data_IF_344934523182
#
_entry.id   IF_344934523182
#
_cell.length_a   1.000
_cell.length_b   1.000
_cell.length_c   1.000
_cell.angle_alpha   90.00
_cell.angle_beta   90.00
_cell.angle_gamma   90.00
#
_symmetry.space_group_name_H-M   'P 1'
#
loop_
_entity.id
_entity.type
_entity.pdbx_description
1 polymer ?
#
# COMPACT_ATOMS: atom_id res chain seq x y z
N UNK A 1 -15.32 30.37 -17.69
CA UNK A 1 -15.15 29.42 -18.60
C UNK A 1 -15.24 28.40 -17.93
N UNK A 2 -16.12 27.28 -18.46
CA UNK A 2 -16.11 25.91 -18.36
C UNK A 2 -15.17 25.09 -18.95
N UNK A 3 -14.44 24.67 -18.05
CA UNK A 3 -13.15 24.21 -18.48
C UNK A 3 -13.65 22.46 -19.36
N UNK A 4 -13.52 22.39 -20.50
CA UNK A 4 -14.18 21.68 -21.55
C UNK A 4 -13.63 19.97 -20.35
N UNK A 5 -14.35 19.53 -19.54
CA UNK A 5 -14.27 18.36 -19.04
C UNK A 5 -14.64 17.09 -19.74
N UNK A 6 -12.94 17.01 -20.35
CA UNK A 6 -12.65 15.63 -20.51
C UNK A 6 -13.59 14.25 -20.28
N UNK A 7 -14.21 13.26 -21.33
CA UNK A 7 -14.38 12.24 -20.94
C UNK A 7 -13.66 11.05 -19.95
N UNK A 8 -14.07 10.74 -19.10
CA UNK A 8 -13.60 9.88 -17.92
C UNK A 8 -13.18 8.67 -18.78
N UNK A 9 -11.84 8.16 -18.66
CA UNK A 9 -10.89 7.25 -19.22
C UNK A 9 -12.05 6.00 -19.41
N UNK A 10 -12.63 5.32 -19.98
CA UNK A 10 -13.42 4.05 -19.89
C UNK A 10 -12.81 3.18 -19.16
N UNK A 11 -11.57 2.51 -18.92
CA UNK A 11 -11.09 1.78 -18.42
C UNK A 11 -11.42 2.12 -16.35
N UNK A 12 -11.90 3.44 -16.32
CA UNK A 12 -11.99 3.66 -15.23
C UNK A 12 -13.46 3.41 -14.75
N UNK A 13 -14.44 3.39 -15.81
CA UNK A 13 -15.62 3.13 -15.46
C UNK A 13 -15.88 1.46 -15.74
N UNK A 14 -15.04 0.72 -16.36
CA UNK A 14 -15.10 -0.51 -16.34
C UNK A 14 -14.27 -0.80 -14.84
N UNK A 15 -13.33 -0.30 -14.60
CA UNK A 15 -13.15 -0.65 -12.73
C UNK A 15 -14.39 -0.62 -11.84
N UNK A 16 -14.83 0.22 -12.34
CA UNK A 16 -16.01 0.68 -11.35
C UNK A 16 -17.30 -0.11 -11.38
N UNK A 17 -17.51 -0.17 -12.89
CA UNK A 17 -18.70 -1.68 -13.23
C UNK A 17 -18.50 -2.84 -12.29
N UNK A 18 -17.11 -3.00 -12.38
CA UNK A 18 -16.33 -4.32 -11.76
C UNK A 18 -16.38 -4.54 -10.19
N UNK A 19 -16.42 -3.00 -9.66
CA UNK A 19 -16.53 -3.44 -8.54
C UNK A 19 -17.41 -3.28 -7.62
N UNK A 20 -18.52 -2.56 -8.44
CA UNK A 20 -20.26 -2.52 -7.98
C UNK A 20 -20.65 -3.95 -8.15
N UNK A 21 -20.21 -4.50 -9.20
CA UNK A 21 -20.72 -6.10 -9.76
C UNK A 21 -20.39 -6.86 -8.05
N UNK A 22 -18.93 -6.73 -7.64
CA UNK A 22 -18.98 -7.54 -6.84
C UNK A 22 -19.10 -6.92 -5.59
N UNK A 23 -19.46 -5.84 -5.34
CA UNK A 23 -20.51 -5.81 -4.15
C UNK A 23 -22.04 -6.57 -4.33
N UNK A 24 -22.49 -6.11 -5.52
CA UNK A 24 -23.87 -6.88 -6.01
C UNK A 24 -24.03 -8.37 -5.51
N UNK A 25 -22.77 -9.24 -5.77
CA UNK A 25 -22.79 -10.57 -5.84
C UNK A 25 -22.85 -11.09 -4.47
N UNK A 26 -21.60 -10.20 -3.25
CA UNK A 26 -22.12 -10.70 -1.98
C UNK A 26 -23.42 -10.10 -1.22
N UNK A 27 -23.56 -9.12 -1.71
CA UNK A 27 -25.12 -8.91 -1.11
C UNK A 27 -25.80 -9.35 -1.38
N UNK A 28 -26.17 -9.69 -2.74
CA UNK A 28 -27.16 -10.35 -2.74
C UNK A 28 -27.66 -11.85 -2.62
N UNK A 29 -26.22 -12.56 -2.51
CA UNK A 29 -26.25 -14.04 -2.08
C UNK A 29 -26.44 -14.22 -0.54
N UNK A 30 -26.80 -12.84 0.03
CA UNK A 30 -27.07 -13.09 1.49
C UNK A 30 -28.54 -13.08 1.37
N UNK A 31 -29.37 -12.33 0.35
CA UNK A 31 -30.86 -11.97 -0.06
C UNK A 31 -30.78 -10.92 0.60
N UNK A 32 -30.31 -9.73 0.13
CA UNK A 32 -29.89 -8.63 0.77
C UNK A 32 -30.27 -7.64 -0.37
N UNK A 33 -30.03 -6.35 -0.44
CA UNK A 33 -30.28 -5.36 -1.39
C UNK A 33 -29.73 -4.02 -0.53
N UNK A 34 -28.65 -3.36 -1.55
CA UNK A 34 -28.51 -1.83 -1.19
C UNK A 34 -29.35 -0.32 -0.65
N UNK A 35 -30.13 -0.85 -1.85
CA UNK A 35 -31.48 0.36 -2.15
C UNK A 35 -30.76 1.70 -2.66
N UNK A 36 -31.10 2.67 -1.71
CA UNK A 36 -30.10 3.87 -2.19
C UNK A 36 -29.03 4.61 -2.27
N UNK A 37 -28.21 3.53 -1.27
CA UNK A 37 -26.64 3.07 -0.46
C UNK A 37 -25.76 3.23 -2.29
N UNK A 38 -26.22 3.27 -3.28
CA UNK A 38 -26.24 3.33 -4.95
C UNK A 38 -25.98 4.30 -5.64
N UNK A 39 -26.25 5.59 -4.20
CA UNK A 39 -26.20 7.01 -5.10
C UNK A 39 -24.99 7.40 -5.28
N UNK A 40 -24.59 8.79 -6.52
CA UNK A 40 -23.55 9.26 -6.17
C UNK A 40 -22.86 9.80 -4.64
N UNK A 41 -23.50 10.33 -4.18
CA UNK A 41 -23.31 10.58 -3.10
C UNK A 41 -22.87 10.06 -1.45
N UNK A 42 -23.68 8.97 -1.98
CA UNK A 42 -22.83 7.43 -0.69
C UNK A 42 -21.93 6.67 -1.42
N UNK A 43 -21.41 7.35 -2.17
CA UNK A 43 -20.34 5.95 -2.94
C UNK A 43 -18.98 6.49 -2.26
N UNK A 44 -18.36 6.35 -1.87
CA UNK A 44 -16.78 6.38 -1.35
C UNK A 44 -15.92 6.35 -2.43
N UNK A 45 -14.73 7.24 -3.01
CA UNK A 45 -13.48 6.91 -3.73
C UNK A 45 -12.79 6.37 -2.88
N UNK A 46 -12.17 5.22 -2.18
CA UNK A 46 -11.12 5.32 -1.64
C UNK A 46 -9.47 4.90 -1.92
N UNK A 47 -8.23 6.12 -1.98
CA UNK A 47 -6.78 5.61 -3.18
C UNK A 47 -7.26 5.73 -4.25
N UNK A 48 -6.80 5.75 -5.11
CA UNK A 48 -6.83 6.13 -6.39
C UNK A 48 -8.02 5.91 -7.43
N UNK A 49 -8.72 4.39 -7.20
CA UNK A 49 -9.58 4.32 -7.80
C UNK A 49 -10.58 3.02 -6.87
N UNK A 50 -10.65 2.53 -5.74
CA UNK A 50 -11.27 2.14 -5.04
C UNK A 50 -12.43 2.29 -4.34
N UNK A 51 -14.06 2.00 -4.85
CA UNK A 51 -15.29 2.29 -4.45
C UNK A 51 -15.99 1.55 -3.48
N UNK A 52 -16.29 1.87 -2.23
CA UNK A 52 -16.74 1.58 -1.15
C UNK A 52 -18.40 2.30 -1.10
N UNK A 53 -19.31 1.32 -1.15
CA UNK A 53 -20.85 1.47 -0.43
C UNK A 53 -20.78 1.97 1.16
N UNK A 54 -21.15 3.35 1.24
CA UNK A 54 -20.94 3.93 2.33
C UNK A 54 -22.46 3.66 3.05
N UNK A 55 -23.40 3.88 4.03
CA UNK A 55 -24.62 3.98 4.32
C UNK A 55 -25.47 2.53 4.09
N UNK A 56 -25.04 1.27 4.41
CA UNK A 56 -25.33 0.23 3.28
C UNK A 56 -26.34 -0.43 5.01
N UNK A 57 -27.22 -0.44 4.22
CA UNK A 57 -28.49 -1.18 5.80
C UNK A 57 -29.02 0.12 6.35
N UNK A 58 -29.09 1.22 6.73
CA UNK A 58 -29.93 1.65 6.92
C UNK A 58 -31.39 1.88 6.12
N UNK A 59 -30.93 2.07 5.26
CA UNK A 59 -32.55 1.99 4.41
C UNK A 59 -33.22 0.79 4.35
N UNK A 60 -33.06 -0.45 4.57
CA UNK A 60 -33.52 -1.71 5.21
C UNK A 60 -34.09 -1.79 6.55
N UNK A 61 -33.42 -0.78 7.10
CA UNK A 61 -34.02 -0.81 8.84
C UNK A 61 -35.40 0.47 8.57
N UNK A 62 -35.39 1.56 7.90
CA UNK A 62 -35.94 2.38 7.85
C UNK A 62 -37.27 2.28 7.00
N UNK A 63 -37.51 1.58 5.71
CA UNK A 63 -38.16 1.32 4.99
C UNK A 63 -38.33 -0.21 4.93
N UNK A 64 -38.83 -0.69 5.97
CA UNK A 64 -39.29 -2.14 6.07
C UNK A 64 -40.80 -2.39 4.76
N UNK A 65 -40.51 -1.70 3.75
CA UNK A 65 -41.63 -2.08 2.67
C UNK A 65 -41.62 -3.36 2.52
N UNK A 66 -43.21 -3.58 3.45
CA UNK A 66 -43.27 -5.07 3.28
C UNK A 66 -44.09 -5.66 1.62
N UNK A 67 -44.42 -4.67 0.73
CA UNK A 67 -44.45 -5.08 -0.70
C UNK A 67 -43.98 -5.52 -1.28
N UNK A 68 -42.52 -5.26 -1.49
CA UNK A 68 -41.71 -5.24 -2.45
C UNK A 68 -40.51 -6.65 -1.98
N UNK A 69 -40.53 -7.40 -2.88
CA UNK A 69 -39.96 -8.47 -3.09
C UNK A 69 -38.28 -8.56 -2.76
N UNK A 70 -37.67 -9.09 -2.53
CA UNK A 70 -36.23 -9.16 -2.62
C UNK A 70 -36.13 -9.16 -3.79
N UNK A 71 -36.12 -10.19 -4.61
CA UNK A 71 -35.52 -10.18 -6.42
C UNK A 71 -36.11 -8.55 -6.73
N UNK A 72 -37.15 -7.82 -6.64
CA UNK A 72 -37.47 -6.76 -7.15
C UNK A 72 -36.37 -5.85 -6.83
N UNK A 73 -35.93 -5.51 -5.50
CA UNK A 73 -35.07 -4.55 -4.61
C UNK A 73 -33.83 -4.89 -5.22
N UNK A 74 -33.08 -6.07 -5.89
CA UNK A 74 -32.22 -6.67 -6.38
C UNK A 74 -31.78 -6.34 -7.67
N UNK A 75 -33.30 -6.62 -8.36
CA UNK A 75 -33.09 -6.21 -9.82
C UNK A 75 -32.99 -4.70 -10.09
N UNK A 76 -33.81 -3.06 -8.82
CA UNK A 76 -33.70 -2.00 -8.88
C UNK A 76 -31.99 -1.65 -8.43
N UNK A 77 -31.23 -2.63 -7.87
CA UNK A 77 -30.10 -2.44 -7.58
C UNK A 77 -29.20 -2.36 -9.02
N UNK A 78 -29.42 -3.45 -9.26
CA UNK A 78 -28.36 -3.66 -10.90
C UNK A 78 -29.28 -2.23 -11.67
N UNK A 79 -30.13 -1.94 -12.13
CA UNK A 79 -30.14 -0.67 -12.93
C UNK A 79 -29.81 0.16 -12.02
N UNK A 80 -29.47 0.93 -10.95
CA UNK A 80 -29.03 1.80 -10.20
C UNK A 80 -27.61 1.75 -10.60
N UNK A 81 -26.73 1.03 -10.61
CA UNK A 81 -25.60 0.71 -10.93
C UNK A 81 -25.01 1.04 -12.45
N UNK A 82 -26.14 0.63 -13.72
CA UNK A 82 -26.50 1.11 -14.97
C UNK A 82 -26.83 2.64 -14.69
N UNK A 83 -27.48 3.47 -13.89
CA UNK A 83 -27.88 4.92 -13.82
C UNK A 83 -26.14 5.56 -13.44
N UNK A 84 -25.66 4.60 -12.67
CA UNK A 84 -24.76 5.35 -11.98
C UNK A 84 -23.50 5.49 -13.11
N UNK A 85 -23.33 4.46 -13.58
CA UNK A 85 -22.54 4.25 -15.00
C UNK A 85 -22.50 5.31 -15.62
N UNK A 86 -23.72 5.06 -16.28
CA UNK A 86 -24.57 6.38 -16.95
C UNK A 86 -24.46 7.68 -16.94
N UNK A 87 -24.64 8.13 -15.49
CA UNK A 87 -24.15 9.96 -15.02
C UNK A 87 -22.72 9.65 -14.87
N UNK A 88 -21.97 9.31 -14.59
CA UNK A 88 -20.31 8.96 -14.48
C UNK A 88 -19.76 9.22 -16.27
N UNK A 89 -20.43 8.63 -17.13
CA UNK A 89 -20.46 8.50 -18.66
C UNK A 89 -19.93 10.05 -19.30
N UNK A 90 -21.79 10.46 -18.57
CA UNK A 90 -22.52 11.57 -19.51
C UNK A 90 -21.49 12.94 -18.64
N UNK A 91 -21.37 12.81 -17.41
CA UNK A 91 -20.81 14.14 -16.56
C UNK A 91 -21.05 15.19 -16.27
N UNK A 92 -22.54 15.19 -16.87
CA UNK A 92 -23.71 16.15 -16.36
C UNK A 92 -24.46 15.69 -15.62
N UNK A 93 -25.08 16.56 -14.84
CA UNK A 93 -25.76 16.44 -13.01
C UNK A 93 -27.15 15.86 -13.60
N UNK A 94 -27.61 16.16 -14.63
CA UNK A 94 -28.97 16.04 -15.18
C UNK A 94 -29.29 15.48 -16.45
N UNK A 95 -28.06 14.95 -17.37
CA UNK A 95 -28.89 14.66 -18.34
C UNK A 95 -27.97 13.27 -19.05
N UNK A 96 -29.02 11.74 -18.62
CA UNK A 96 -28.92 10.63 -18.79
C UNK A 96 -28.75 10.50 -20.45
N UNK A 97 -28.12 10.84 -21.06
CA UNK A 97 -27.90 10.50 -22.80
C UNK A 97 -27.62 9.40 -23.47
N UNK A 98 -27.87 8.34 -23.81
CA UNK A 98 -26.96 6.90 -23.95
C UNK A 98 -26.29 7.55 -25.27
N UNK A 99 -27.13 8.50 -26.00
CA UNK A 99 -26.17 9.09 -27.55
C UNK A 99 -25.33 9.64 -27.13
N UNK A 100 -24.68 10.26 -26.20
CA UNK A 100 -23.87 10.63 -25.75
C UNK A 100 -22.72 9.66 -25.38
N UNK A 101 -23.25 8.86 -24.96
CA UNK A 101 -22.38 7.64 -24.65
C UNK A 101 -21.44 6.90 -25.40
N UNK A 102 -22.94 6.91 -26.69
CA UNK A 102 -22.40 5.67 -28.31
C UNK A 102 -21.35 6.82 -28.86
N UNK A 103 -21.48 8.25 -28.70
CA UNK A 103 -20.21 8.95 -29.07
C UNK A 103 -19.00 8.51 -29.08
N UNK A 104 -18.83 9.12 -27.41
CA UNK A 104 -17.57 9.18 -26.46
C UNK A 104 -16.97 7.91 -25.93
N UNK A 105 -17.65 6.35 -26.23
CA UNK A 105 -17.00 5.32 -25.35
C UNK A 105 -17.13 4.51 -26.57
N UNK A 106 -16.80 3.32 -26.47
CA UNK A 106 -16.96 1.74 -27.10
C UNK A 106 -18.38 1.28 -27.12
N UNK A 107 -18.62 0.90 -28.47
CA UNK A 107 -20.07 0.05 -28.80
C UNK A 107 -20.25 -0.98 -27.67
N UNK A 108 -19.08 -1.84 -26.39
CA UNK A 108 -19.15 -2.90 -26.09
C UNK A 108 -19.33 -1.89 -24.54
N UNK A 109 -19.42 -0.81 -24.04
CA UNK A 109 -19.90 0.02 -23.42
C UNK A 109 -21.20 0.12 -22.96
N UNK A 110 -21.45 1.08 -24.36
CA UNK A 110 -23.11 1.33 -24.69
C UNK A 110 -23.81 -0.07 -24.87
N UNK A 111 -23.59 -0.73 -25.32
CA UNK A 111 -24.66 -2.53 -25.29
C UNK A 111 -24.43 -2.75 -23.46
N UNK A 112 -23.18 -2.77 -22.66
CA UNK A 112 -23.51 -2.79 -21.32
C UNK A 112 -24.83 -1.74 -20.75
N UNK A 113 -24.65 -1.14 -20.58
CA UNK A 113 -25.65 0.01 -20.00
C UNK A 113 -27.03 -0.11 -20.87
N UNK A 114 -27.25 -0.37 -22.46
CA UNK A 114 -28.26 -1.09 -22.70
C UNK A 114 -28.98 -1.79 -21.72
N UNK A 115 -28.19 -3.02 -21.78
CA UNK A 115 -28.16 -3.87 -21.13
C UNK A 115 -29.03 -4.01 -19.90
N UNK A 116 -28.11 -3.45 -18.83
CA UNK A 116 -28.38 -2.55 -17.47
C UNK A 116 -29.58 -1.78 -17.55
N UNK A 117 -30.01 -1.15 -18.46
CA UNK A 117 -31.39 -0.20 -18.41
C UNK A 117 -32.23 -0.44 -18.93
N UNK A 118 -32.48 -1.18 -19.94
CA UNK A 118 -33.57 -2.04 -20.89
C UNK A 118 -33.95 -3.13 -20.48
N UNK A 119 -33.96 -3.91 -19.05
CA UNK A 119 -34.70 -4.87 -18.69
C UNK A 119 -35.63 -5.15 -19.16
N UNK A 120 -35.62 -6.05 -19.78
CA UNK A 120 -37.20 -6.13 -19.84
C UNK A 120 -37.88 -6.96 -18.94
N UNK A 121 -39.58 -6.32 -19.27
CA UNK A 121 -40.19 -6.55 -18.09
C UNK A 121 -40.61 -8.30 -18.10
N UNK A 122 -40.01 -8.83 -16.85
CA UNK A 122 -40.10 -10.38 -16.38
C UNK A 122 -38.45 -10.66 -16.30
N UNK A 123 -37.98 -10.49 -16.51
CA UNK A 123 -36.54 -10.91 -16.10
C UNK A 123 -36.09 -9.96 -14.60
N UNK A 124 -35.87 -11.01 -13.48
CA UNK A 124 -35.26 -10.23 -12.15
C UNK A 124 -33.88 -9.90 -12.12
N UNK A 125 -32.64 -8.95 -13.17
CA UNK A 125 -31.28 -9.34 -13.03
C UNK A 125 -30.80 -9.01 -11.66
N UNK A 126 -30.13 -9.69 -10.63
CA UNK A 126 -29.59 -9.82 -9.72
C UNK A 126 -27.78 -9.46 -9.91
N UNK A 127 -26.84 -9.67 -9.14
CA UNK A 127 -25.34 -9.16 -8.84
C UNK A 127 -24.53 -10.03 -9.88
N UNK A 128 -25.17 -11.17 -9.70
CA UNK A 128 -24.42 -12.66 -10.40
C UNK A 128 -24.42 -12.70 -12.18
N UNK A 129 -26.24 -11.85 -12.01
CA UNK A 129 -26.29 -11.55 -13.99
C UNK A 129 -24.95 -10.08 -14.30
N UNK A 130 -24.81 -9.72 -13.25
CA UNK A 130 -24.21 -8.03 -13.62
C UNK A 130 -22.74 -8.92 -14.41
N UNK A 131 -22.10 -9.65 -12.85
CA UNK A 131 -21.05 -10.08 -12.78
C UNK A 131 -20.76 -11.08 -13.95
N UNK A 132 -21.32 -12.31 -14.72
CA UNK A 132 -21.73 -12.31 -16.30
C UNK A 132 -21.34 -11.77 -16.91
N UNK A 133 -21.83 -10.61 -17.41
CA UNK A 133 -21.81 -9.83 -18.06
C UNK A 133 -20.27 -8.94 -18.61
N UNK A 134 -19.80 -8.68 -16.93
CA UNK A 134 -18.35 -8.30 -16.62
C UNK A 134 -17.29 -9.08 -17.17
N UNK A 135 -17.77 -10.32 -16.94
CA UNK A 135 -16.55 -11.57 -16.56
C UNK A 135 -15.48 -11.29 -17.54
N UNK A 136 -15.10 -10.78 -18.71
CA UNK A 136 -14.00 -10.58 -19.17
C UNK A 136 -12.99 -8.89 -18.63
N UNK A 137 -13.83 -8.28 -18.27
CA UNK A 137 -13.08 -7.23 -17.37
C UNK A 137 -12.64 -7.36 -15.82
N UNK A 138 -13.34 -8.42 -15.61
CA UNK A 138 -12.89 -8.99 -13.98
C UNK A 138 -11.38 -9.31 -14.00
N UNK A 139 -11.09 -9.85 -15.17
CA UNK A 139 -9.59 -10.40 -14.94
C UNK A 139 -8.65 -9.06 -15.20
N UNK A 140 -8.84 -8.38 -15.74
CA UNK A 140 -8.22 -7.08 -15.86
C UNK A 140 -8.37 -6.11 -14.31
N UNK A 141 -9.28 -6.52 -13.89
CA UNK A 141 -9.21 -6.04 -12.59
C UNK A 141 -8.52 -6.75 -11.22
N UNK A 142 -9.05 -7.75 -11.51
CA UNK A 142 -8.08 -8.64 -10.79
C UNK A 142 -6.01 -8.60 -10.76
N UNK A 143 -5.79 -8.28 -11.65
CA UNK A 143 -4.46 -7.95 -11.93
C UNK A 143 -4.37 -6.95 -11.54
N UNK A 144 -4.87 -5.62 -11.86
CA UNK A 144 -4.73 -4.60 -11.14
C UNK A 144 -4.42 -4.50 -9.34
N UNK A 145 -5.58 -5.43 -8.98
CA UNK A 145 -5.42 -6.18 -7.31
C UNK A 145 -4.04 -6.71 -7.52
N UNK A 146 -3.67 -7.50 -8.12
CA UNK A 146 -2.54 -8.18 -7.74
C UNK A 146 -1.08 -7.16 -7.85
N UNK A 147 -1.15 -6.59 -9.11
CA UNK A 147 -0.30 -5.93 -9.26
C UNK A 147 -0.01 -4.18 -7.83
N UNK A 148 -1.18 -4.02 -7.41
CA UNK A 148 -1.40 -3.26 -5.79
C UNK A 148 -0.45 -3.87 -5.00
N UNK A 149 -0.75 -5.44 -4.74
CA UNK A 149 -0.35 -6.19 -3.39
C UNK A 149 0.82 -6.31 -3.68
N UNK A 150 1.34 -6.27 -5.12
CA UNK A 150 3.30 -6.99 -4.76
C UNK A 150 3.44 -5.32 -4.55
N UNK A 151 3.63 -4.28 -5.12
CA UNK A 151 3.82 -3.01 -4.87
C UNK A 151 3.67 -2.95 -3.18
N UNK A 152 2.50 -3.13 -2.42
CA UNK A 152 2.48 -2.77 -0.97
C UNK A 152 3.48 -4.14 -0.49
N UNK A 153 3.63 -5.11 -1.04
CA UNK A 153 4.84 -6.07 -0.02
C UNK A 153 5.79 -5.61 -0.96
N UNK A 154 6.00 -4.75 -1.37
CA UNK A 154 7.84 -4.53 -1.98
C UNK A 154 7.63 -2.93 -0.78
N UNK A 155 6.59 -2.20 -0.57
CA UNK A 155 7.36 -1.68 -0.01
C UNK A 155 7.04 -1.56 1.41
N UNK A 156 6.54 -2.65 2.28
CA UNK A 156 6.41 -3.44 3.40
C UNK A 156 7.79 -3.65 3.42
N UNK A 157 8.38 -4.59 2.54
CA UNK A 157 9.79 -5.02 3.11
C UNK A 157 10.46 -4.15 2.85
N UNK A 158 10.65 -3.00 2.14
CA UNK A 158 11.36 -1.92 2.31
C UNK A 158 11.54 -1.27 3.69
N UNK A 159 10.20 -1.07 4.33
CA UNK A 159 10.17 -0.17 5.73
C UNK A 159 10.28 -1.58 6.73
N UNK A 160 10.46 -2.66 6.65
CA UNK A 160 10.74 -4.06 7.50
C UNK A 160 12.42 -3.74 7.55
N UNK A 161 12.98 -3.38 5.94
CA UNK A 161 14.74 -3.36 6.24
C UNK A 161 14.80 -1.96 6.53
N UNK A 162 14.04 -0.89 6.76
CA UNK A 162 14.78 0.50 7.08
C UNK A 162 14.07 -0.32 8.65
N UNK A 163 13.29 -0.38 9.43
CA UNK A 163 13.04 -0.70 10.95
C UNK A 163 14.15 -1.42 11.68
N UNK A 164 14.92 -2.49 10.70
CA UNK A 164 16.10 -2.97 11.58
C UNK A 164 17.59 -2.29 11.46
N UNK A 165 17.40 -1.64 10.65
CA UNK A 165 18.79 -0.58 10.00
C UNK A 165 18.28 0.77 11.14
N UNK A 166 17.30 1.04 11.52
CA UNK A 166 16.83 2.13 12.78
C UNK A 166 17.41 1.65 14.00
N UNK A 167 16.72 0.11 14.36
CA UNK A 167 16.90 -0.61 15.57
C UNK A 167 18.68 -0.74 15.54
N UNK A 168 19.45 -0.48 14.77
CA UNK A 168 21.00 -1.28 14.73
C UNK A 168 21.60 0.17 14.73
N UNK A 169 21.20 1.52 14.35
CA UNK A 169 21.74 2.69 14.34
C UNK A 169 21.27 3.29 15.66
N UNK A 170 20.03 3.01 16.27
CA UNK A 170 19.80 3.59 17.94
C UNK A 170 20.82 2.89 19.14
N UNK A 171 21.19 1.50 18.52
CA UNK A 171 21.56 0.55 19.39
C UNK A 171 23.74 0.94 19.48
N UNK A 172 23.84 1.44 18.03
CA UNK A 172 25.34 1.55 17.86
C UNK A 172 25.23 3.46 18.25
N UNK A 173 23.83 4.52 18.34
CA UNK A 173 24.12 5.86 18.92
C UNK A 173 24.05 5.60 20.43
N UNK A 174 23.78 4.59 21.13
CA UNK A 174 23.47 4.25 22.16
C UNK A 174 25.13 3.94 23.20
N UNK A 175 25.70 3.34 22.52
CA UNK A 175 27.40 2.56 22.36
C UNK A 175 28.14 3.68 22.50
N UNK A 176 27.78 4.28 21.11
CA UNK A 176 29.32 5.04 20.63
C UNK A 176 29.51 6.48 21.59
N UNK A 177 30.64 6.82 22.10
CA UNK A 177 31.19 7.92 23.19
C UNK A 177 30.07 8.03 23.93
N UNK A 178 29.75 6.99 24.60
CA UNK A 178 28.91 7.34 25.93
C UNK A 178 29.89 7.48 26.97
N UNK A 179 29.21 8.74 27.57
CA UNK A 179 30.33 8.82 28.85
C UNK A 179 30.29 7.88 30.19
N UNK A 180 31.42 7.54 30.28
CA UNK A 180 31.47 6.92 31.94
C UNK A 180 31.39 6.87 33.35
N UNK A 181 30.57 7.06 33.94
CA UNK A 181 30.02 7.33 35.27
C UNK A 181 31.00 7.04 36.43
N UNK A 182 32.05 6.54 36.06
CA UNK A 182 32.78 5.73 36.95
C UNK A 182 34.42 6.37 36.72
N UNK A 183 35.15 6.98 37.19
CA UNK A 183 36.19 7.17 38.15
C UNK A 183 37.32 6.36 37.35
N UNK A 184 37.00 5.17 37.15
CA UNK A 184 37.83 4.29 36.04
C UNK A 184 37.67 4.63 34.78
N UNK A 185 38.94 5.70 34.13
CA UNK A 185 39.31 5.62 32.85
C UNK A 185 39.41 4.47 32.03
N UNK A 186 38.64 3.50 31.66
CA UNK A 186 38.72 2.82 30.54
C UNK A 186 37.33 2.19 30.36
N UNK A 187 36.56 2.00 30.74
CA UNK A 187 35.28 1.68 29.34
C UNK A 187 35.58 2.20 28.15
N UNK A 188 36.07 3.18 28.05
CA UNK A 188 36.50 3.79 26.38
C UNK A 188 37.60 3.27 25.91
N UNK A 189 38.34 2.79 26.69
CA UNK A 189 39.41 2.04 25.77
C UNK A 189 39.70 0.18 26.16
N UNK A 190 38.74 0.18 26.05
CA UNK A 190 38.56 -1.37 26.08
C UNK A 190 38.46 -1.72 24.69
N UNK A 191 39.19 -3.56 24.20
CA UNK A 191 39.18 -3.50 22.69
C UNK A 191 37.86 -3.69 22.34
N UNK A 192 36.53 -3.89 22.82
CA UNK A 192 35.44 -4.12 21.69
C UNK A 192 34.72 -3.05 21.92
N UNK A 193 35.03 -1.89 22.41
CA UNK A 193 34.31 -0.44 22.23
C UNK A 193 35.66 0.28 21.25
N UNK A 194 36.78 -0.12 20.84
CA UNK A 194 37.75 0.43 19.89
C UNK A 194 37.04 -0.07 18.90
N UNK A 195 36.75 -1.49 18.83
CA UNK A 195 36.21 -1.70 17.94
C UNK A 195 35.02 -1.02 17.33
N UNK A 196 34.27 -1.13 18.19
CA UNK A 196 32.71 0.09 17.88
C UNK A 196 33.38 1.20 16.69
N UNK A 197 34.27 2.09 17.77
CA UNK A 197 34.31 3.45 17.11
C UNK A 197 35.53 3.11 16.16
N UNK A 198 35.91 2.07 15.27
CA UNK A 198 36.61 1.77 14.43
C UNK A 198 35.69 1.71 12.87
N UNK A 199 34.72 0.78 13.75
CA UNK A 199 33.48 -0.04 12.58
C UNK A 199 32.33 1.32 12.80
N UNK A 200 32.14 2.42 13.22
CA UNK A 200 31.46 3.37 12.82
C UNK A 200 32.28 4.56 11.80
N UNK A 201 33.56 4.61 12.09
CA UNK A 201 34.34 5.65 11.20
C UNK A 201 34.14 5.34 10.13
N UNK A 202 34.36 3.34 9.32
CA UNK A 202 34.50 2.57 8.76
C UNK A 202 33.08 3.20 7.40
N UNK A 203 31.94 3.10 8.61
CA UNK A 203 30.85 3.35 7.87
C UNK A 203 30.33 4.86 7.59
N UNK A 204 30.79 5.89 8.59
CA UNK A 204 29.85 7.04 8.63
C UNK A 204 30.74 8.39 7.93
N UNK A 205 32.59 7.86 8.37
CA UNK A 205 33.64 9.09 8.34
C UNK A 205 34.14 8.53 7.12
N UNK A 206 33.78 7.83 6.35
CA UNK A 206 34.39 7.94 4.70
C UNK A 206 35.07 9.23 4.10
N UNK A 207 36.41 8.96 3.11
CA UNK A 207 36.82 10.56 3.12
C UNK A 207 37.12 9.89 1.43
N UNK A 208 37.07 10.45 0.34
CA UNK A 208 37.54 10.64 -0.70
C UNK A 208 39.52 10.69 -1.00
N UNK A 209 39.94 10.19 -1.64
CA UNK A 209 41.08 10.66 -1.77
C UNK A 209 41.91 11.55 -1.92
N UNK A 210 40.97 12.78 -2.20
CA UNK A 210 41.73 14.52 -1.90
C UNK A 210 41.28 14.41 -0.28
N UNK A 211 41.15 13.78 0.86
CA UNK A 211 40.53 14.01 2.37
C UNK A 211 39.59 14.40 2.22
N UNK A 212 38.35 14.63 1.19
CA UNK A 212 36.84 15.46 1.61
C UNK A 212 35.80 14.40 1.79
N UNK A 213 34.96 14.38 2.75
CA UNK A 213 33.78 13.94 3.30
C UNK A 213 33.41 13.24 2.36
N UNK A 214 33.33 11.70 2.20
CA UNK A 214 32.16 10.83 1.37
C UNK A 214 30.96 10.74 1.87
N UNK A 215 29.50 10.88 1.75
CA UNK A 215 28.46 10.55 1.99
C UNK A 215 27.94 9.22 0.84
N UNK A 216 28.54 8.64 0.61
CA UNK A 216 28.02 6.93 0.10
C UNK A 216 26.82 6.42 1.42
N UNK A 217 25.76 6.87 0.52
CA UNK A 217 24.29 6.04 1.08
C UNK A 217 24.53 4.65 0.70
N UNK A 218 24.66 4.18 -0.70
CA UNK A 218 24.92 2.92 -0.52
C UNK A 218 26.28 2.09 0.02
N UNK A 219 27.20 2.79 0.68
CA UNK A 219 28.18 1.81 1.13
C UNK A 219 27.62 1.66 2.81
N UNK A 220 26.65 2.82 3.16
CA UNK A 220 26.22 3.14 4.56
C UNK A 220 24.90 1.55 4.99
N UNK A 221 24.38 1.69 3.97
CA UNK A 221 23.17 0.68 3.30
C UNK A 221 23.34 -0.82 3.33
N UNK A 222 24.47 -0.65 2.83
CA UNK A 222 25.31 -2.34 2.64
C UNK A 222 26.38 -2.38 3.52
N UNK A 223 26.79 -1.97 3.90
CA UNK A 223 27.69 -2.16 5.55
C UNK A 223 26.44 -2.67 6.43
N UNK A 224 25.30 -1.82 7.30
CA UNK A 224 24.42 -1.93 7.64
C UNK A 224 23.84 -3.41 7.84
N UNK A 225 23.57 -3.00 6.42
CA UNK A 225 22.61 -4.78 6.05
C UNK A 225 24.00 -6.07 6.20
N UNK A 226 24.95 -5.77 5.75
CA UNK A 226 25.94 -6.95 6.46
C UNK A 226 25.87 -7.48 7.41
N UNK A 227 25.87 -6.33 8.52
CA UNK A 227 25.95 -6.36 9.84
C UNK A 227 25.04 -6.84 10.61
N UNK A 228 23.69 -6.29 9.83
CA UNK A 228 22.56 -7.05 10.13
C UNK A 228 22.30 -8.46 10.27
N UNK A 229 22.37 -8.94 8.95
CA UNK A 229 22.84 -10.17 8.25
C UNK A 229 23.72 -11.37 9.43
N UNK A 230 24.89 -10.67 9.79
CA UNK A 230 25.93 -11.15 10.46
C UNK A 230 26.60 -12.01 9.60
N UNK A 231 27.21 -11.57 8.44
CA UNK A 231 28.21 -12.71 7.60
C UNK A 231 29.30 -12.99 8.12
N UNK A 232 29.88 -13.78 7.40
CA UNK A 232 31.51 -14.06 7.31
C UNK A 232 32.20 -13.20 6.57
N UNK A 233 32.04 -12.33 5.69
CA UNK A 233 32.46 -11.42 5.58
C UNK A 233 33.53 -10.69 6.03
N UNK A 234 35.17 -10.44 6.06
CA UNK A 234 35.59 -9.60 6.42
C UNK A 234 35.77 -8.12 6.04
N UNK A 235 35.68 -6.91 6.84
CA UNK A 235 36.19 -5.91 6.88
C UNK A 235 37.33 -5.14 7.33
N UNK A 236 38.03 -4.38 6.47
CA UNK A 236 39.14 -3.65 7.46
C UNK A 236 38.74 -2.48 8.19
N UNK A 237 39.17 -2.26 9.34
CA UNK A 237 38.70 -1.55 9.84
C UNK A 237 40.34 -0.35 10.51
N UNK A 238 40.35 0.77 9.79
CA UNK A 238 41.64 1.24 10.32
C UNK A 238 41.62 2.53 10.77
N UNK A 239 42.68 2.81 12.11
CA UNK A 239 42.20 3.92 12.92
C UNK A 239 42.97 5.14 12.30
N UNK A 240 42.38 6.16 13.17
CA UNK A 240 42.67 7.38 12.60
C UNK A 240 43.99 7.93 12.03
N UNK A 241 44.79 7.39 12.88
CA UNK A 241 46.55 7.69 12.63
C UNK A 241 46.86 6.54 11.56
N UNK A 242 45.97 5.45 10.99
CA UNK A 242 46.31 5.02 9.82
C UNK A 242 47.74 3.83 10.19
N UNK A 243 47.61 3.75 11.85
CA UNK A 243 48.83 3.28 12.15
C UNK A 243 49.06 1.41 12.10
N UNK A 244 47.33 1.67 12.66
CA UNK A 244 46.36 0.34 13.01
C UNK A 244 45.27 -0.08 11.79
N UNK A 245 45.33 -1.34 11.63
CA UNK A 245 44.27 -2.52 10.85
C UNK A 245 44.08 -3.11 11.49
N UNK A 246 42.56 -3.38 11.59
CA UNK A 246 42.06 -4.69 12.34
C UNK A 246 40.96 -5.37 10.99
N UNK A 247 41.49 -6.55 10.99
CA UNK A 247 40.31 -7.32 9.96
C UNK A 247 39.28 -8.35 10.88
N UNK A 248 38.13 -7.62 10.47
CA UNK A 248 36.96 -8.14 11.29
C UNK A 248 35.92 -8.58 10.89
N UNK A 249 35.06 -9.56 10.93
CA UNK A 249 33.67 -10.40 10.01
C UNK A 249 33.15 -9.73 10.94
N UNK A 250 31.79 -9.53 9.97
CA UNK A 250 30.40 -8.71 10.08
C UNK A 250 29.95 -9.26 11.33
N UNK A 251 29.98 -10.83 11.26
CA UNK A 251 29.52 -11.76 12.28
C UNK A 251 29.95 -11.15 13.92
N UNK A 252 31.01 -11.65 14.00
CA UNK A 252 32.32 -10.93 14.80
C UNK A 252 31.90 -9.87 15.68
N UNK A 253 31.52 -8.16 14.81
CA UNK A 253 31.00 -6.95 14.86
C UNK A 253 29.94 -7.29 15.14
N UNK A 254 28.63 -7.90 14.88
CA UNK A 254 27.52 -8.09 15.49
C UNK A 254 27.71 -8.75 16.77
N UNK A 255 28.23 -9.39 17.03
CA UNK A 255 28.24 -10.43 18.33
C UNK A 255 29.09 -9.19 19.74
N UNK A 256 29.78 -8.73 18.83
CA UNK A 256 30.71 -7.55 19.86
C UNK A 256 29.42 -5.93 20.32
N UNK A 257 28.51 -5.94 19.19
CA UNK A 257 27.41 -4.73 19.56
C UNK A 257 26.35 -5.40 20.43
N UNK A 258 26.12 -6.34 19.95
CA UNK A 258 25.38 -7.12 20.68
C UNK A 258 25.33 -7.42 22.20
N UNK A 259 26.71 -7.93 22.56
CA UNK A 259 27.75 -7.89 24.09
C UNK A 259 27.97 -6.56 24.72
N UNK A 260 27.95 -5.72 23.75
CA UNK A 260 27.94 -4.34 24.72
C UNK A 260 26.61 -3.32 25.09
N UNK A 261 25.65 -3.97 24.16
CA UNK A 261 24.48 -3.42 24.20
C UNK A 261 23.50 -4.20 25.43
N UNK A 262 23.91 -5.62 25.66
CA UNK A 262 23.43 -6.42 26.83
C UNK A 262 23.61 -5.85 27.73
N UNK A 263 25.08 -6.01 27.95
CA UNK A 263 25.78 -4.81 29.71
C UNK A 263 25.62 -3.58 29.53
N UNK A 264 25.02 -3.52 28.41
CA UNK A 264 24.45 -1.32 28.82
C UNK A 264 22.90 -1.56 29.17
N UNK A 265 22.58 -2.82 28.72
CA UNK A 265 20.86 -3.11 29.05
C UNK A 265 21.01 -3.53 30.57
N UNK A 266 21.52 -4.34 30.92
CA UNK A 266 22.12 -5.00 32.14
C UNK A 266 22.14 -3.74 33.25
N UNK A 267 22.83 -2.53 32.99
CA UNK A 267 23.32 -1.97 33.85
C UNK A 267 21.88 -0.43 34.16
N UNK A 268 21.31 -0.64 33.15
CA UNK A 268 20.34 0.27 33.34
C UNK A 268 18.73 -0.36 33.78
N UNK A 269 19.02 -1.80 34.25
CA UNK A 269 17.78 -2.68 35.42
C UNK A 269 18.39 -2.22 36.85
#
# INVERSE_FOLDING_TARGET
QQLARQPIPEDVLWSFAVQLANLLVVVHSHNLSLGPSLTPSKLLITNKIRVRANVVGIYNLIQKDERQSVQEQQAEDVWRVGQLLLLMACRTGNSTSLEMVNRNYTKQFSQLLQNILTIQKGILPNGSYLAHLLGQHAFTELSKVNMLNDMLYENLYKELQNGRLLKLLVKLGMINERPDDSTSMQWADSGDKYLMQLFRDFVFHQKTPEGKPNLDFGHVLESLNKLDSGINESMMLSSRDEKSVLVVSYADMKQAIRSAYDQLYKKSL
#
